data_IF_884462519854
#
_entry.id   IF_884462519854
#
_cell.length_a   1.000
_cell.length_b   1.000
_cell.length_c   1.000
_cell.angle_alpha   90.00
_cell.angle_beta   90.00
_cell.angle_gamma   90.00
#
_symmetry.space_group_name_H-M   'P 1'
#
loop_
_entity.id
_entity.type
_entity.pdbx_description
1 polymer ?
2 branched ?
3 non-polymer ?
4 non-polymer ?
5 non-polymer ?
6 non-polymer ?
7 water ?
#
# COMPACT_ATOMS: atom_id res chain seq x y z
C UNK A 1 16.32 -27.72 -8.23
N UNK A 2 16.16 -27.07 -9.38
CA UNK A 2 16.09 -25.71 -9.93
C UNK A 2 14.72 -25.39 -10.52
N UNK A 3 14.09 -24.38 -9.96
CA UNK A 3 12.66 -24.26 -10.00
C UNK A 3 12.01 -23.48 -11.15
N UNK A 4 12.78 -22.66 -11.85
CA UNK A 4 12.20 -21.69 -12.77
C UNK A 4 13.11 -21.44 -13.94
N UNK A 5 12.79 -20.50 -14.81
CA UNK A 5 13.74 -20.14 -15.84
C UNK A 5 14.10 -18.70 -15.82
N UNK A 6 15.36 -18.38 -16.06
CA UNK A 6 15.78 -17.00 -15.94
C UNK A 6 16.39 -16.41 -17.19
N UNK A 7 16.42 -15.08 -17.22
CA UNK A 7 16.87 -14.34 -18.38
C UNK A 7 17.43 -13.04 -17.87
N UNK A 8 17.86 -12.17 -18.79
CA UNK A 8 18.52 -10.92 -18.40
C UNK A 8 17.66 -10.00 -17.53
N UNK A 9 16.41 -9.77 -17.94
CA UNK A 9 15.51 -8.97 -17.12
C UNK A 9 14.41 -9.63 -16.31
N UNK A 10 14.38 -10.95 -16.23
CA UNK A 10 13.28 -11.60 -15.54
C UNK A 10 13.59 -12.96 -14.89
N UNK A 11 12.61 -13.47 -14.16
CA UNK A 11 12.61 -14.86 -13.70
C UNK A 11 11.20 -15.44 -13.82
N UNK A 12 11.02 -16.39 -14.73
CA UNK A 12 9.73 -17.09 -14.84
C UNK A 12 9.65 -18.23 -13.80
N UNK A 13 8.62 -18.25 -12.95
CA UNK A 13 8.44 -19.31 -11.97
C UNK A 13 8.02 -20.66 -12.56
N UNK A 14 8.71 -21.14 -13.58
CA UNK A 14 8.34 -22.39 -14.24
C UNK A 14 9.55 -23.04 -14.88
N UNK A 15 9.58 -24.38 -14.95
CA UNK A 15 10.77 -25.08 -15.49
C UNK A 15 10.78 -25.30 -17.02
N UNK A 16 11.89 -24.91 -17.62
CA UNK A 16 12.05 -24.94 -19.07
C UNK A 16 12.49 -26.31 -19.56
N UNK A 17 12.52 -27.29 -18.68
CA UNK A 17 12.83 -28.64 -19.08
C UNK A 17 11.97 -29.11 -20.27
N UNK A 18 10.77 -28.57 -20.43
CA UNK A 18 9.97 -28.91 -21.60
C UNK A 18 10.16 -27.95 -22.77
N UNK A 19 10.97 -26.92 -22.59
CA UNK A 19 11.27 -26.01 -23.67
C UNK A 19 10.18 -25.01 -23.99
N UNK A 20 9.11 -24.98 -23.20
CA UNK A 20 7.92 -24.12 -23.46
C UNK A 20 8.02 -22.66 -23.00
N UNK A 21 8.88 -22.40 -22.02
CA UNK A 21 8.94 -21.09 -21.39
C UNK A 21 9.44 -20.00 -22.33
N UNK A 22 8.74 -18.85 -22.31
CA UNK A 22 9.09 -17.65 -23.09
C UNK A 22 9.27 -16.43 -22.20
N UNK A 23 9.98 -15.42 -22.71
CA UNK A 23 10.12 -14.12 -22.03
C UNK A 23 8.76 -13.57 -21.67
N UNK A 24 8.60 -13.11 -20.43
CA UNK A 24 7.33 -12.50 -20.02
C UNK A 24 7.13 -11.15 -20.74
N UNK A 25 8.19 -10.62 -21.33
CA UNK A 25 8.10 -9.44 -22.18
C UNK A 25 7.71 -9.76 -23.63
N UNK A 26 7.61 -11.05 -23.98
CA UNK A 26 7.47 -11.49 -25.38
C UNK A 26 6.21 -12.29 -25.77
N UNK A 27 5.93 -13.39 -25.09
CA UNK A 27 4.74 -14.16 -25.41
C UNK A 27 3.98 -14.57 -24.16
N UNK A 28 2.70 -14.96 -24.30
CA UNK A 28 1.85 -15.45 -23.22
C UNK A 28 2.45 -16.56 -22.32
N UNK A 29 2.15 -16.42 -21.03
CA UNK A 29 2.58 -17.31 -19.96
C UNK A 29 1.58 -18.38 -19.60
N UNK A 30 0.67 -18.71 -20.49
CA UNK A 30 -0.40 -19.66 -20.19
C UNK A 30 0.04 -21.05 -19.70
N UNK A 31 1.34 -21.35 -19.73
CA UNK A 31 1.90 -22.48 -18.98
C UNK A 31 2.03 -22.25 -17.46
N UNK A 32 2.19 -20.98 -17.04
CA UNK A 32 2.17 -20.60 -15.64
C UNK A 32 0.79 -20.82 -15.07
N UNK A 33 -0.24 -20.40 -15.81
CA UNK A 33 -1.60 -20.55 -15.33
C UNK A 33 -2.54 -20.57 -16.51
N UNK A 34 -3.69 -21.21 -16.34
CA UNK A 34 -4.70 -21.31 -17.38
C UNK A 34 -5.08 -19.91 -17.85
N UNK A 35 -5.68 -19.79 -19.03
CA UNK A 35 -6.05 -18.43 -19.35
C UNK A 35 -7.17 -17.86 -18.47
N UNK A 36 -8.10 -18.69 -18.02
CA UNK A 36 -9.20 -18.15 -17.22
C UNK A 36 -8.67 -17.53 -15.95
N UNK A 37 -7.58 -18.07 -15.46
CA UNK A 37 -6.95 -17.49 -14.31
C UNK A 37 -6.36 -16.15 -14.65
N UNK A 38 -5.93 -15.97 -15.89
CA UNK A 38 -5.52 -14.64 -16.28
C UNK A 38 -6.71 -13.67 -16.34
N UNK A 39 -7.88 -14.17 -16.71
CA UNK A 39 -9.09 -13.37 -16.77
C UNK A 39 -9.50 -12.93 -15.38
N UNK A 40 -9.38 -13.87 -14.45
CA UNK A 40 -9.78 -13.65 -13.07
C UNK A 40 -8.86 -12.64 -12.46
N UNK A 41 -7.59 -12.69 -12.84
CA UNK A 41 -6.66 -11.68 -12.38
C UNK A 41 -7.16 -10.34 -12.89
N UNK A 42 -7.61 -10.31 -14.14
CA UNK A 42 -8.13 -9.09 -14.77
C UNK A 42 -9.44 -8.68 -14.10
N UNK A 43 -10.32 -9.63 -13.85
CA UNK A 43 -11.55 -9.36 -13.11
C UNK A 43 -11.20 -8.68 -11.81
N UNK A 44 -10.22 -9.19 -11.09
CA UNK A 44 -9.87 -8.57 -9.84
C UNK A 44 -9.40 -7.14 -10.08
N UNK A 45 -8.47 -6.94 -11.00
CA UNK A 45 -8.05 -5.61 -11.37
C UNK A 45 -9.22 -4.68 -11.77
N UNK A 46 -10.28 -5.25 -12.34
CA UNK A 46 -11.48 -4.49 -12.66
C UNK A 46 -12.19 -4.03 -11.38
N UNK A 47 -12.40 -4.97 -10.46
CA UNK A 47 -13.00 -4.66 -9.16
C UNK A 47 -12.32 -3.48 -8.49
N UNK A 48 -11.00 -3.53 -8.42
CA UNK A 48 -10.24 -2.55 -7.67
C UNK A 48 -10.27 -1.18 -8.32
N UNK A 49 -10.44 -1.12 -9.63
CA UNK A 49 -10.59 0.17 -10.32
C UNK A 49 -11.99 0.75 -10.10
N UNK A 50 -12.98 -0.10 -10.35
CA UNK A 50 -14.37 0.25 -10.15
C UNK A 50 -14.66 0.69 -8.74
N UNK A 51 -14.09 0.05 -7.73
CA UNK A 51 -14.22 0.55 -6.37
C UNK A 51 -13.17 1.60 -6.03
N UNK A 52 -11.92 1.36 -6.38
CA UNK A 52 -10.85 2.22 -5.90
C UNK A 52 -10.90 3.64 -6.42
N UNK A 53 -11.30 3.80 -7.68
CA UNK A 53 -11.33 5.13 -8.30
C UNK A 53 -12.41 6.06 -7.80
N UNK A 54 -13.67 5.59 -7.70
CA UNK A 54 -14.69 6.52 -7.22
C UNK A 54 -14.36 6.97 -5.80
N UNK A 55 -14.15 6.02 -4.92
CA UNK A 55 -14.03 6.35 -3.53
C UNK A 55 -12.77 7.17 -3.26
N UNK A 56 -11.71 6.97 -4.00
CA UNK A 56 -10.53 7.79 -3.78
C UNK A 56 -10.62 9.14 -4.43
N UNK A 57 -11.29 9.21 -5.58
CA UNK A 57 -11.37 10.44 -6.36
C UNK A 57 -12.38 11.34 -5.70
N UNK A 58 -13.47 10.73 -5.25
CA UNK A 58 -14.49 11.42 -4.50
C UNK A 58 -13.85 12.18 -3.34
N UNK A 59 -13.00 11.51 -2.60
CA UNK A 59 -12.28 12.15 -1.50
C UNK A 59 -11.65 13.48 -1.93
N UNK A 60 -10.83 13.48 -2.98
CA UNK A 60 -10.24 14.74 -3.45
C UNK A 60 -11.34 15.77 -3.74
N UNK A 61 -12.39 15.29 -4.40
CA UNK A 61 -13.42 16.15 -4.96
C UNK A 61 -14.24 16.84 -3.87
N UNK A 62 -14.72 16.03 -2.93
CA UNK A 62 -15.45 16.51 -1.77
C UNK A 62 -14.64 17.56 -0.98
N UNK A 63 -13.32 17.36 -0.86
CA UNK A 63 -12.46 18.33 -0.19
C UNK A 63 -12.57 19.68 -0.90
N UNK A 64 -12.52 19.64 -2.24
CA UNK A 64 -12.66 20.86 -3.02
C UNK A 64 -14.01 21.55 -2.73
N UNK A 65 -15.05 20.77 -2.49
CA UNK A 65 -16.37 21.33 -2.21
C UNK A 65 -16.60 21.79 -0.77
N UNK A 66 -15.85 21.28 0.21
CA UNK A 66 -16.16 21.61 1.62
C UNK A 66 -15.01 22.26 2.37
N UNK A 67 -15.18 23.53 2.71
CA UNK A 67 -14.15 24.28 3.42
C UNK A 67 -13.85 23.67 4.77
N UNK A 68 -14.84 22.98 5.33
CA UNK A 68 -14.70 22.39 6.66
C UNK A 68 -13.62 21.33 6.72
N UNK A 69 -13.36 20.74 5.57
CA UNK A 69 -12.43 19.63 5.49
C UNK A 69 -10.95 19.97 5.37
N UNK A 70 -10.64 21.16 4.86
CA UNK A 70 -9.22 21.39 4.60
C UNK A 70 -8.57 21.99 5.82
N UNK A 71 -7.90 21.11 6.56
CA UNK A 71 -7.32 21.40 7.84
C UNK A 71 -6.02 20.59 7.83
N UNK A 72 -4.96 21.14 8.43
CA UNK A 72 -3.62 20.55 8.35
C UNK A 72 -3.59 19.06 8.68
N UNK A 73 -4.42 18.67 9.65
CA UNK A 73 -4.58 17.28 10.02
C UNK A 73 -5.19 16.39 8.93
N UNK A 74 -5.83 16.98 7.94
CA UNK A 74 -6.36 16.22 6.81
C UNK A 74 -5.48 16.14 5.55
N UNK A 75 -4.41 16.93 5.54
CA UNK A 75 -3.48 16.98 4.41
C UNK A 75 -2.99 15.56 4.08
N UNK A 76 -2.55 14.84 5.10
CA UNK A 76 -2.04 13.50 4.93
C UNK A 76 -3.11 12.54 4.40
N UNK A 77 -4.36 12.71 4.82
CA UNK A 77 -5.45 11.86 4.34
C UNK A 77 -5.68 12.07 2.84
N UNK A 78 -5.40 13.28 2.39
CA UNK A 78 -5.57 13.63 0.99
C UNK A 78 -4.43 12.98 0.24
N UNK A 79 -3.25 13.02 0.85
CA UNK A 79 -2.07 12.33 0.34
C UNK A 79 -2.37 10.87 0.12
N UNK A 80 -2.91 10.21 1.14
CA UNK A 80 -3.38 8.83 1.01
C UNK A 80 -4.25 8.62 -0.24
N UNK A 81 -5.15 9.54 -0.50
CA UNK A 81 -6.13 9.33 -1.57
C UNK A 81 -5.52 9.44 -2.95
N UNK A 82 -4.49 10.28 -3.08
CA UNK A 82 -3.75 10.49 -4.33
C UNK A 82 -2.83 9.31 -4.58
N UNK A 83 -2.19 8.86 -3.50
CA UNK A 83 -1.33 7.68 -3.53
C UNK A 83 -2.13 6.50 -4.01
N UNK A 84 -3.29 6.31 -3.41
CA UNK A 84 -4.21 5.26 -3.85
C UNK A 84 -4.55 5.39 -5.32
N UNK A 85 -4.51 6.60 -5.86
CA UNK A 85 -4.88 6.81 -7.26
C UNK A 85 -3.74 6.34 -8.14
N UNK A 86 -2.50 6.71 -7.80
CA UNK A 86 -1.32 6.16 -8.47
C UNK A 86 -1.41 4.63 -8.54
N UNK A 87 -1.72 4.01 -7.42
CA UNK A 87 -2.00 2.58 -7.40
C UNK A 87 -3.09 2.21 -8.40
N UNK A 88 -4.13 3.02 -8.47
CA UNK A 88 -5.24 2.67 -9.36
C UNK A 88 -4.85 2.76 -10.83
N UNK A 89 -4.21 3.86 -11.22
CA UNK A 89 -3.81 4.03 -12.61
C UNK A 89 -2.47 3.40 -13.01
N UNK A 90 -1.45 3.55 -12.18
CA UNK A 90 -0.15 3.06 -12.54
C UNK A 90 -0.06 1.55 -12.42
N UNK A 91 -0.99 0.97 -11.69
CA UNK A 91 -0.88 -0.43 -11.34
C UNK A 91 -2.10 -1.19 -11.86
N UNK A 92 -3.26 -0.93 -11.27
CA UNK A 92 -4.42 -1.80 -11.52
C UNK A 92 -4.83 -1.86 -13.00
N UNK A 93 -4.82 -0.70 -13.66
CA UNK A 93 -5.30 -0.58 -15.05
C UNK A 93 -4.31 -1.21 -16.00
N UNK A 94 -3.03 -0.90 -15.79
CA UNK A 94 -1.95 -1.49 -16.56
C UNK A 94 -2.07 -2.99 -16.49
N UNK A 95 -2.07 -3.50 -15.26
CA UNK A 95 -2.20 -4.93 -15.01
C UNK A 95 -3.51 -5.49 -15.59
N UNK A 96 -4.55 -4.67 -15.67
CA UNK A 96 -5.79 -5.12 -16.30
C UNK A 96 -5.50 -5.35 -17.77
N UNK A 97 -4.72 -4.44 -18.33
CA UNK A 97 -4.40 -4.48 -19.73
C UNK A 97 -3.45 -5.62 -20.10
N UNK A 98 -2.31 -5.71 -19.41
CA UNK A 98 -1.32 -6.73 -19.69
C UNK A 98 -1.84 -8.12 -19.36
N UNK A 99 -2.63 -8.25 -18.31
CA UNK A 99 -3.18 -9.57 -17.96
C UNK A 99 -4.00 -10.13 -19.11
N UNK A 100 -4.60 -9.25 -19.87
CA UNK A 100 -5.46 -9.69 -20.93
C UNK A 100 -4.66 -10.14 -22.16
N UNK A 101 -3.37 -9.79 -22.19
CA UNK A 101 -2.42 -10.40 -23.13
C UNK A 101 -1.74 -11.66 -22.63
N UNK A 102 -1.78 -11.91 -21.33
CA UNK A 102 -1.09 -13.05 -20.75
C UNK A 102 0.40 -12.86 -20.58
N UNK A 103 0.87 -11.62 -20.66
CA UNK A 103 2.27 -11.28 -20.33
C UNK A 103 2.47 -9.76 -20.28
N UNK A 104 3.67 -9.30 -19.88
CA UNK A 104 3.87 -7.87 -19.72
C UNK A 104 4.35 -7.28 -21.03
N UNK A 105 3.42 -6.64 -21.72
CA UNK A 105 3.60 -6.29 -23.11
C UNK A 105 4.44 -5.04 -23.29
N UNK A 106 4.79 -4.40 -22.19
CA UNK A 106 5.43 -3.10 -22.25
C UNK A 106 6.96 -3.20 -22.18
N UNK A 107 7.45 -4.43 -22.17
CA UNK A 107 8.88 -4.66 -22.12
C UNK A 107 9.52 -4.26 -20.79
N UNK A 108 10.86 -4.36 -20.70
CA UNK A 108 11.59 -4.02 -19.47
C UNK A 108 11.46 -2.56 -19.02
N UNK A 109 11.56 -1.58 -19.92
CA UNK A 109 11.33 -0.16 -19.54
C UNK A 109 9.91 0.06 -19.00
N UNK A 110 8.93 -0.53 -19.69
CA UNK A 110 7.58 -0.55 -19.18
C UNK A 110 7.51 -1.17 -17.79
N UNK A 111 8.38 -2.15 -17.55
CA UNK A 111 8.47 -2.82 -16.26
C UNK A 111 9.06 -1.92 -15.17
N UNK A 112 10.09 -1.17 -15.52
CA UNK A 112 10.65 -0.19 -14.61
C UNK A 112 9.69 0.93 -14.26
N UNK A 113 8.98 1.43 -15.26
CA UNK A 113 8.00 2.48 -15.04
C UNK A 113 6.89 1.96 -14.17
N UNK A 114 6.18 0.96 -14.70
CA UNK A 114 5.00 0.44 -14.05
C UNK A 114 5.36 0.01 -12.65
N UNK A 115 6.57 -0.50 -12.47
CA UNK A 115 6.99 -0.96 -11.16
C UNK A 115 7.27 0.22 -10.26
N UNK A 116 7.83 1.27 -10.82
CA UNK A 116 8.22 2.41 -10.02
C UNK A 116 6.98 3.07 -9.44
N UNK A 117 6.03 3.36 -10.32
CA UNK A 117 4.79 4.00 -9.93
C UNK A 117 3.92 3.14 -9.03
N UNK A 118 3.86 1.84 -9.32
CA UNK A 118 3.10 0.91 -8.48
C UNK A 118 3.73 0.77 -7.10
N UNK A 119 5.05 0.93 -7.04
CA UNK A 119 5.75 0.90 -5.77
C UNK A 119 5.60 2.25 -5.08
N UNK A 120 5.81 3.32 -5.83
CA UNK A 120 5.73 4.66 -5.29
C UNK A 120 4.36 4.91 -4.68
N UNK A 121 3.31 4.44 -5.36
CA UNK A 121 1.96 4.57 -4.87
C UNK A 121 1.68 3.94 -3.51
N UNK A 122 1.96 2.64 -3.39
CA UNK A 122 1.65 1.93 -2.16
C UNK A 122 2.59 2.27 -1.02
N UNK A 123 3.73 2.87 -1.36
CA UNK A 123 4.69 3.27 -0.32
C UNK A 123 4.36 4.62 0.27
N UNK A 124 3.90 5.55 -0.57
CA UNK A 124 3.36 6.82 -0.10
C UNK A 124 2.17 6.53 0.81
N UNK A 125 1.28 5.66 0.35
CA UNK A 125 0.14 5.25 1.15
C UNK A 125 0.60 4.70 2.49
N UNK A 126 1.62 3.85 2.47
CA UNK A 126 2.15 3.26 3.69
C UNK A 126 2.63 4.31 4.66
N UNK A 127 3.52 5.17 4.17
CA UNK A 127 4.10 6.17 5.04
C UNK A 127 3.07 7.20 5.48
N UNK A 128 2.02 7.36 4.69
CA UNK A 128 0.91 8.22 5.09
C UNK A 128 0.26 7.70 6.35
N UNK A 129 -0.15 6.44 6.34
CA UNK A 129 -0.64 5.82 7.56
C UNK A 129 0.33 5.98 8.72
N UNK A 130 1.63 5.98 8.43
CA UNK A 130 2.60 6.17 9.49
C UNK A 130 2.54 7.60 9.97
N UNK A 131 2.67 8.55 9.05
CA UNK A 131 2.69 9.96 9.42
C UNK A 131 1.44 10.39 10.18
N UNK A 132 0.28 9.96 9.70
CA UNK A 132 -0.99 10.20 10.38
C UNK A 132 -0.91 9.79 11.83
N UNK A 133 -0.51 8.56 12.08
CA UNK A 133 -0.36 8.09 13.45
C UNK A 133 0.54 8.99 14.29
N UNK A 134 1.68 9.40 13.73
CA UNK A 134 2.60 10.28 14.46
C UNK A 134 1.92 11.57 14.88
N UNK A 135 1.26 12.24 13.94
CA UNK A 135 0.51 13.46 14.21
C UNK A 135 -0.56 13.28 15.28
N UNK A 136 -1.49 12.35 15.06
CA UNK A 136 -2.50 12.04 16.07
C UNK A 136 -1.89 11.78 17.45
N UNK A 137 -0.75 11.12 17.48
CA UNK A 137 -0.01 10.96 18.73
C UNK A 137 0.41 12.32 19.25
N UNK A 138 1.11 13.09 18.43
CA UNK A 138 1.53 14.43 18.82
C UNK A 138 0.37 15.31 19.30
N UNK A 139 -0.72 15.34 18.53
CA UNK A 139 -1.84 16.23 18.79
C UNK A 139 -2.65 15.80 20.00
N UNK A 140 -3.00 14.53 20.06
CA UNK A 140 -3.75 13.99 21.19
C UNK A 140 -2.91 13.76 22.45
N UNK A 141 -1.75 13.14 22.33
CA UNK A 141 -0.94 12.87 23.52
C UNK A 141 -0.22 14.11 24.05
N UNK A 142 -0.05 15.11 23.20
CA UNK A 142 0.74 16.30 23.54
C UNK A 142 2.07 15.97 24.23
N UNK A 143 2.91 15.16 23.59
CA UNK A 143 4.16 14.72 24.23
C UNK A 143 5.14 15.85 24.43
N UNK A 144 5.19 16.78 23.48
CA UNK A 144 6.01 17.97 23.63
C UNK A 144 5.16 19.19 23.96
N UNK A 145 5.45 19.78 25.12
CA UNK A 145 4.64 20.89 25.65
C UNK A 145 4.70 22.12 24.77
N UNK A 146 3.65 22.92 24.83
CA UNK A 146 3.59 24.21 24.13
C UNK A 146 3.85 24.09 22.63
N UNK A 147 3.32 23.03 22.04
CA UNK A 147 3.43 22.78 20.61
C UNK A 147 2.03 22.70 20.01
N UNK A 148 1.74 23.54 19.03
CA UNK A 148 0.47 23.43 18.32
C UNK A 148 0.72 23.05 16.88
N UNK A 149 0.07 21.97 16.44
CA UNK A 149 0.26 21.44 15.10
C UNK A 149 -0.45 22.31 14.08
N UNK A 150 0.26 22.63 13.01
CA UNK A 150 -0.25 23.60 12.06
C UNK A 150 0.14 23.22 10.65
N UNK A 151 -0.36 24.01 9.72
CA UNK A 151 -0.21 23.75 8.30
C UNK A 151 1.21 23.39 7.88
N UNK A 152 2.19 24.13 8.40
CA UNK A 152 3.60 23.90 8.05
C UNK A 152 4.13 22.52 8.45
N UNK A 153 3.70 22.03 9.61
CA UNK A 153 4.07 20.69 10.01
C UNK A 153 3.42 19.70 9.06
N UNK A 154 2.15 19.93 8.78
CA UNK A 154 1.40 19.07 7.89
C UNK A 154 2.02 18.93 6.51
N UNK A 155 2.69 19.99 6.05
CA UNK A 155 3.36 19.95 4.74
C UNK A 155 4.53 18.98 4.83
N UNK A 156 5.40 19.20 5.81
CA UNK A 156 6.54 18.32 6.00
C UNK A 156 6.10 16.87 6.10
N UNK A 157 5.02 16.63 6.82
CA UNK A 157 4.51 15.28 6.99
C UNK A 157 4.24 14.64 5.65
N UNK A 158 3.63 15.40 4.76
CA UNK A 158 3.36 14.95 3.40
C UNK A 158 4.66 14.74 2.62
N UNK A 159 5.51 15.75 2.59
CA UNK A 159 6.79 15.64 1.91
C UNK A 159 7.60 14.44 2.44
N UNK A 160 7.47 14.17 3.74
CA UNK A 160 8.19 13.05 4.34
C UNK A 160 7.81 11.73 3.69
N UNK A 161 6.52 11.57 3.39
CA UNK A 161 6.03 10.40 2.68
C UNK A 161 6.67 10.26 1.30
N UNK A 162 6.90 11.37 0.63
CA UNK A 162 7.50 11.35 -0.69
C UNK A 162 8.97 10.97 -0.63
N UNK A 163 9.70 11.61 0.27
CA UNK A 163 11.08 11.20 0.51
C UNK A 163 11.17 9.71 0.87
N UNK A 164 10.42 9.26 1.88
CA UNK A 164 10.43 7.85 2.24
C UNK A 164 10.06 6.88 1.12
N UNK A 165 9.08 7.28 0.30
CA UNK A 165 8.63 6.41 -0.77
C UNK A 165 9.64 6.34 -1.91
N UNK A 166 10.32 7.46 -2.17
CA UNK A 166 11.42 7.45 -3.12
C UNK A 166 12.58 6.64 -2.55
N UNK A 167 12.83 6.76 -1.25
CA UNK A 167 13.87 5.97 -0.60
C UNK A 167 13.65 4.47 -0.79
N UNK A 168 12.44 4.10 -1.23
CA UNK A 168 12.10 2.73 -1.51
C UNK A 168 12.05 2.42 -3.02
N UNK A 169 11.19 3.15 -3.73
CA UNK A 169 10.95 2.92 -5.15
C UNK A 169 12.11 3.29 -6.11
N UNK A 170 12.83 4.36 -5.81
CA UNK A 170 13.94 4.80 -6.66
C UNK A 170 15.17 3.87 -6.76
N UNK A 171 15.62 3.29 -5.62
CA UNK A 171 16.81 2.43 -5.73
C UNK A 171 16.82 1.30 -6.78
N UNK A 172 15.71 0.56 -6.97
CA UNK A 172 15.73 -0.48 -8.02
C UNK A 172 15.98 0.04 -9.44
N UNK A 173 15.59 1.27 -9.74
CA UNK A 173 15.85 1.88 -11.04
C UNK A 173 17.33 2.12 -11.25
N UNK A 174 18.06 2.33 -10.17
CA UNK A 174 19.50 2.55 -10.25
C UNK A 174 20.47 1.39 -9.88
N UNK A 175 19.92 0.20 -9.61
CA UNK A 175 20.78 -0.94 -9.35
C UNK A 175 20.89 -1.49 -7.95
N UNK A 176 20.08 -0.99 -7.03
CA UNK A 176 19.90 -1.70 -5.77
C UNK A 176 18.53 -2.37 -5.84
N UNK A 177 18.55 -3.69 -5.84
CA UNK A 177 17.49 -4.54 -6.39
C UNK A 177 17.13 -4.12 -7.83
N UNK A 178 15.88 -4.33 -8.23
CA UNK A 178 15.51 -4.19 -9.62
C UNK A 178 14.02 -4.50 -9.82
N UNK A 179 13.42 -3.99 -10.89
CA UNK A 179 12.04 -4.35 -11.16
C UNK A 179 11.95 -5.46 -12.21
N UNK A 180 11.22 -6.51 -11.89
CA UNK A 180 11.00 -7.59 -12.85
C UNK A 180 9.54 -8.01 -12.74
N UNK A 181 8.95 -8.59 -13.80
CA UNK A 181 7.58 -9.11 -13.74
C UNK A 181 7.48 -10.08 -12.60
N UNK A 182 6.34 -10.16 -11.94
CA UNK A 182 6.27 -11.02 -10.78
C UNK A 182 5.04 -11.89 -10.93
N UNK A 183 4.97 -12.99 -10.18
CA UNK A 183 3.77 -13.80 -10.14
C UNK A 183 3.47 -14.40 -11.49
N UNK A 184 2.30 -14.06 -12.03
CA UNK A 184 1.88 -14.52 -13.35
C UNK A 184 2.52 -13.68 -14.47
N UNK A 185 3.42 -12.80 -14.06
CA UNK A 185 4.28 -12.00 -14.93
C UNK A 185 3.55 -10.94 -15.73
N UNK A 186 2.38 -10.51 -15.27
CA UNK A 186 1.68 -9.39 -15.89
C UNK A 186 1.94 -8.06 -15.21
N UNK A 187 2.53 -8.08 -14.03
CA UNK A 187 2.82 -6.87 -13.29
C UNK A 187 4.25 -6.90 -12.80
N UNK A 188 4.83 -5.72 -12.56
CA UNK A 188 6.20 -5.62 -12.10
C UNK A 188 6.32 -5.10 -10.68
N UNK A 189 7.28 -5.65 -9.94
CA UNK A 189 7.54 -5.25 -8.57
C UNK A 189 9.01 -5.43 -8.18
N UNK A 190 9.31 -5.14 -6.93
CA UNK A 190 10.67 -5.26 -6.41
C UNK A 190 11.08 -6.72 -6.39
N UNK A 191 12.33 -7.02 -6.71
CA UNK A 191 12.73 -8.41 -6.66
C UNK A 191 13.30 -8.75 -5.27
N UNK A 192 12.44 -9.33 -4.46
CA UNK A 192 12.84 -9.69 -3.11
C UNK A 192 13.08 -11.18 -3.04
N UNK A 193 12.70 -11.89 -4.08
CA UNK A 193 12.68 -13.35 -3.99
C UNK A 193 13.85 -14.05 -4.66
N UNK A 194 14.70 -13.27 -5.31
CA UNK A 194 15.77 -13.83 -6.13
C UNK A 194 17.09 -13.25 -5.65
N UNK A 195 18.12 -14.12 -5.55
CA UNK A 195 19.38 -13.68 -4.93
C UNK A 195 20.29 -13.10 -5.98
N UNK A 196 19.90 -12.00 -6.59
CA UNK A 196 20.59 -11.55 -7.78
C UNK A 196 21.69 -10.63 -7.33
N UNK A 197 22.91 -11.12 -7.41
CA UNK A 197 24.01 -10.50 -6.69
C UNK A 197 24.49 -9.24 -7.40
N UNK A 198 24.13 -9.10 -8.67
CA UNK A 198 24.66 -8.00 -9.44
C UNK A 198 24.06 -6.70 -8.96
N UNK A 199 22.80 -6.78 -8.52
CA UNK A 199 22.06 -5.64 -7.96
C UNK A 199 21.98 -5.60 -6.42
N UNK A 200 22.61 -6.58 -5.77
CA UNK A 200 22.60 -6.72 -4.31
C UNK A 200 21.19 -6.80 -3.75
N UNK A 201 20.40 -7.70 -4.33
CA UNK A 201 19.01 -7.86 -3.93
C UNK A 201 18.82 -8.20 -2.47
N UNK A 202 19.78 -8.89 -1.90
CA UNK A 202 19.69 -9.31 -0.50
C UNK A 202 19.75 -8.18 0.49
N UNK A 203 20.73 -7.31 0.31
CA UNK A 203 20.91 -6.22 1.26
C UNK A 203 19.72 -5.29 1.21
N UNK A 204 19.06 -5.26 0.06
CA UNK A 204 17.89 -4.41 -0.13
C UNK A 204 16.65 -4.97 0.55
N UNK A 205 16.43 -6.28 0.45
CA UNK A 205 15.25 -6.86 1.07
C UNK A 205 15.31 -6.73 2.59
N UNK A 206 16.52 -6.73 3.15
CA UNK A 206 16.68 -6.51 4.59
C UNK A 206 16.34 -5.06 4.90
N UNK A 207 16.98 -4.15 4.18
CA UNK A 207 16.69 -2.74 4.31
C UNK A 207 15.21 -2.43 4.13
N UNK A 208 14.54 -3.16 3.25
CA UNK A 208 13.11 -3.03 3.08
C UNK A 208 12.38 -3.55 4.27
N UNK A 209 12.81 -4.72 4.75
CA UNK A 209 12.13 -5.38 5.82
C UNK A 209 12.22 -4.55 7.09
N UNK A 210 13.38 -3.95 7.30
CA UNK A 210 13.58 -3.11 8.46
C UNK A 210 12.93 -1.73 8.28
N UNK A 211 13.53 -0.90 7.42
CA UNK A 211 13.10 0.49 7.26
C UNK A 211 11.67 0.66 6.79
N UNK A 212 11.24 -0.14 5.81
CA UNK A 212 9.89 0.00 5.28
C UNK A 212 8.88 -1.00 5.83
N UNK A 213 9.26 -1.78 6.82
CA UNK A 213 8.26 -2.60 7.49
C UNK A 213 8.31 -2.51 9.01
N UNK A 214 9.45 -2.90 9.58
CA UNK A 214 9.58 -2.87 11.03
C UNK A 214 9.36 -1.45 11.61
N UNK A 215 10.14 -0.47 11.15
CA UNK A 215 9.92 0.93 11.52
C UNK A 215 8.43 1.36 11.44
N UNK A 216 7.77 1.20 10.27
CA UNK A 216 6.33 1.46 10.27
C UNK A 216 5.55 0.69 11.32
N UNK A 217 5.80 -0.59 11.46
CA UNK A 217 4.98 -1.37 12.38
C UNK A 217 5.12 -0.88 13.81
N UNK A 218 6.35 -0.51 14.16
CA UNK A 218 6.67 -0.08 15.51
C UNK A 218 6.05 1.28 15.81
N UNK A 219 6.34 2.23 14.93
CA UNK A 219 5.78 3.58 15.06
C UNK A 219 4.28 3.53 15.21
N UNK A 220 3.63 2.85 14.28
CA UNK A 220 2.18 2.71 14.30
C UNK A 220 1.63 2.08 15.57
N UNK A 221 2.35 1.12 16.14
CA UNK A 221 1.91 0.53 17.40
C UNK A 221 2.16 1.44 18.59
N UNK A 222 3.36 1.98 18.68
CA UNK A 222 3.68 2.92 19.73
C UNK A 222 2.66 4.05 19.73
N UNK A 223 2.63 4.84 18.67
CA UNK A 223 1.79 6.03 18.60
C UNK A 223 0.36 5.75 19.00
N UNK A 224 -0.27 4.79 18.34
CA UNK A 224 -1.64 4.46 18.68
C UNK A 224 -1.73 3.79 20.05
N UNK A 225 -0.67 3.09 20.46
CA UNK A 225 -0.63 2.55 21.80
C UNK A 225 -0.81 3.64 22.84
N UNK A 226 0.07 4.64 22.77
CA UNK A 226 0.01 5.81 23.65
C UNK A 226 -1.36 6.49 23.63
N UNK A 227 -1.94 6.59 22.44
CA UNK A 227 -3.25 7.20 22.27
C UNK A 227 -4.33 6.46 23.05
N UNK A 228 -4.39 5.14 22.92
CA UNK A 228 -5.48 4.40 23.56
C UNK A 228 -5.23 4.43 25.06
N UNK A 229 -4.00 4.76 25.42
CA UNK A 229 -3.65 4.97 26.82
C UNK A 229 -4.16 6.33 27.31
N UNK A 230 -3.64 7.41 26.73
CA UNK A 230 -4.08 8.76 27.04
C UNK A 230 -5.59 8.90 27.09
N UNK A 231 -6.30 8.25 26.19
CA UNK A 231 -7.73 8.40 26.09
C UNK A 231 -8.46 7.55 27.14
N UNK A 232 -7.90 6.40 27.49
CA UNK A 232 -8.53 5.55 28.49
C UNK A 232 -8.30 6.13 29.88
N UNK A 233 -7.12 6.73 30.04
CA UNK A 233 -6.76 7.47 31.24
C UNK A 233 -7.75 8.60 31.50
N UNK A 234 -7.87 9.51 30.55
CA UNK A 234 -8.79 10.64 30.63
C UNK A 234 -10.21 10.25 31.00
N UNK A 235 -10.73 9.19 30.41
CA UNK A 235 -12.09 8.77 30.66
C UNK A 235 -12.23 8.27 32.09
N UNK A 236 -11.21 7.58 32.58
CA UNK A 236 -11.26 7.02 33.93
C UNK A 236 -11.25 8.12 34.98
N UNK A 237 -10.64 9.24 34.64
CA UNK A 237 -10.58 10.41 35.51
C UNK A 237 -11.84 11.28 35.29
N UNK A 238 -12.51 11.04 34.18
CA UNK A 238 -13.72 11.76 33.77
C UNK A 238 -15.10 11.07 33.84
N UNK A 239 -15.24 9.93 34.52
CA UNK A 239 -16.44 9.09 34.36
C UNK A 239 -17.81 9.75 34.49
N UNK A 240 -17.92 10.89 35.17
CA UNK A 240 -19.19 11.60 35.23
C UNK A 240 -19.65 12.02 33.82
N UNK A 241 -18.75 11.98 32.84
CA UNK A 241 -19.11 12.33 31.46
C UNK A 241 -19.35 11.09 30.63
N UNK A 242 -20.58 10.93 30.13
CA UNK A 242 -20.95 9.76 29.33
C UNK A 242 -20.45 9.85 27.86
N UNK A 243 -20.56 11.05 27.28
CA UNK A 243 -19.91 11.34 26.01
C UNK A 243 -18.44 10.92 26.01
N UNK A 244 -17.68 11.38 26.99
CA UNK A 244 -16.27 11.01 27.13
C UNK A 244 -16.09 9.50 27.16
N UNK A 245 -17.03 8.83 27.81
CA UNK A 245 -16.98 7.37 27.89
C UNK A 245 -17.16 6.77 26.49
N UNK A 246 -18.13 7.28 25.75
CA UNK A 246 -18.32 6.94 24.32
C UNK A 246 -17.04 7.14 23.49
N UNK A 247 -16.49 8.35 23.53
CA UNK A 247 -15.24 8.68 22.83
C UNK A 247 -14.12 7.65 23.02
N UNK A 248 -13.82 7.32 24.27
CA UNK A 248 -12.76 6.36 24.58
C UNK A 248 -13.07 5.00 23.97
N UNK A 249 -14.36 4.65 23.96
CA UNK A 249 -14.83 3.42 23.35
C UNK A 249 -14.59 3.46 21.83
N UNK A 250 -15.10 4.52 21.21
CA UNK A 250 -14.96 4.73 19.77
C UNK A 250 -13.51 4.63 19.29
N UNK A 251 -12.66 5.45 19.89
CA UNK A 251 -11.26 5.52 19.52
C UNK A 251 -10.59 4.14 19.60
N UNK A 252 -10.76 3.46 20.73
CA UNK A 252 -10.18 2.13 20.86
C UNK A 252 -10.58 1.24 19.69
N UNK A 253 -11.88 1.14 19.46
CA UNK A 253 -12.37 0.28 18.37
C UNK A 253 -11.70 0.64 17.04
N UNK A 254 -11.79 1.90 16.69
CA UNK A 254 -11.09 2.42 15.52
C UNK A 254 -9.59 2.14 15.41
N UNK A 255 -8.87 2.13 16.53
CA UNK A 255 -7.46 1.85 16.45
C UNK A 255 -7.24 0.35 16.20
N UNK A 256 -8.13 -0.45 16.76
CA UNK A 256 -8.08 -1.88 16.57
C UNK A 256 -8.23 -2.20 15.07
N UNK A 257 -9.21 -1.54 14.47
CA UNK A 257 -9.42 -1.60 13.03
C UNK A 257 -8.22 -1.13 12.25
N UNK A 258 -7.66 0.02 12.61
CA UNK A 258 -6.50 0.58 11.91
C UNK A 258 -5.31 -0.34 11.99
N UNK A 259 -5.10 -0.91 13.18
CA UNK A 259 -3.95 -1.75 13.40
C UNK A 259 -4.09 -3.10 12.70
N UNK A 260 -5.23 -3.74 12.88
CA UNK A 260 -5.54 -4.96 12.13
C UNK A 260 -5.44 -4.77 10.62
N UNK A 261 -6.01 -3.66 10.12
CA UNK A 261 -5.94 -3.33 8.70
C UNK A 261 -4.50 -3.26 8.21
N UNK A 262 -3.63 -2.65 9.00
CA UNK A 262 -2.25 -2.48 8.58
C UNK A 262 -1.57 -3.82 8.44
N UNK A 263 -1.96 -4.73 9.32
CA UNK A 263 -1.31 -6.03 9.34
C UNK A 263 -1.78 -6.83 8.13
N UNK A 264 -3.10 -6.86 7.91
CA UNK A 264 -3.68 -7.58 6.77
C UNK A 264 -3.06 -7.16 5.44
N UNK A 265 -2.69 -5.89 5.36
CA UNK A 265 -2.06 -5.36 4.16
C UNK A 265 -0.59 -5.77 4.03
N UNK A 266 0.20 -5.52 5.07
CA UNK A 266 1.64 -5.79 5.00
C UNK A 266 2.21 -7.11 5.55
N UNK A 267 1.43 -7.84 6.34
CA UNK A 267 1.93 -9.11 6.89
C UNK A 267 2.30 -10.15 5.81
N UNK A 268 1.36 -10.43 4.87
CA UNK A 268 1.73 -11.44 3.87
C UNK A 268 2.99 -11.09 3.08
N UNK A 269 3.15 -9.84 2.64
CA UNK A 269 4.37 -9.47 1.93
C UNK A 269 5.59 -9.64 2.83
N UNK A 270 5.42 -9.36 4.11
CA UNK A 270 6.51 -9.51 5.04
C UNK A 270 6.78 -10.99 5.34
N UNK A 271 5.73 -11.75 5.66
CA UNK A 271 5.87 -13.16 5.98
C UNK A 271 6.50 -13.98 4.85
N UNK A 272 6.07 -13.67 3.64
CA UNK A 272 6.57 -14.31 2.44
C UNK A 272 8.02 -13.92 2.16
N UNK A 273 8.31 -12.62 2.12
CA UNK A 273 9.69 -12.16 1.92
C UNK A 273 10.66 -12.78 2.93
N UNK A 274 10.21 -12.88 4.18
CA UNK A 274 11.01 -13.47 5.25
C UNK A 274 11.22 -14.96 5.01
N UNK A 275 10.12 -15.68 4.82
CA UNK A 275 10.16 -17.11 4.56
C UNK A 275 11.09 -17.50 3.39
N UNK A 276 10.99 -16.77 2.28
CA UNK A 276 11.81 -17.02 1.10
C UNK A 276 13.28 -16.74 1.42
N UNK A 277 13.54 -15.67 2.15
CA UNK A 277 14.89 -15.29 2.52
C UNK A 277 15.58 -16.41 3.31
N UNK A 278 14.86 -16.98 4.27
CA UNK A 278 15.38 -18.02 5.16
C UNK A 278 15.16 -19.46 4.65
N UNK A 279 14.29 -19.60 3.66
CA UNK A 279 14.04 -20.86 2.95
C UNK A 279 14.67 -21.03 1.57
N UNK A 280 15.71 -20.24 1.29
CA UNK A 280 16.20 -19.98 -0.08
C UNK A 280 16.19 -21.18 -1.02
N UNK A 281 16.75 -22.33 -0.65
CA UNK A 281 16.46 -23.49 -1.46
C UNK A 281 15.00 -23.84 -1.20
N UNK A 282 14.15 -23.61 -2.21
CA UNK A 282 12.72 -23.93 -2.17
C UNK A 282 12.12 -23.34 -3.45
N UNK A 283 10.97 -23.86 -3.87
CA UNK A 283 10.34 -23.40 -5.10
C UNK A 283 9.02 -22.70 -4.84
N UNK A 284 8.87 -21.46 -5.31
CA UNK A 284 7.64 -20.69 -5.05
C UNK A 284 6.81 -20.34 -6.31
N UNK A 285 5.66 -20.99 -6.46
CA UNK A 285 4.79 -20.81 -7.62
C UNK A 285 4.29 -19.41 -7.94
N UNK A 286 3.87 -19.19 -9.19
CA UNK A 286 3.46 -17.86 -9.65
C UNK A 286 2.24 -17.29 -8.92
N UNK A 287 1.21 -18.10 -8.76
CA UNK A 287 0.00 -17.74 -8.01
C UNK A 287 0.28 -17.35 -6.55
N UNK A 288 0.96 -18.22 -5.81
CA UNK A 288 1.37 -17.94 -4.43
C UNK A 288 2.08 -16.57 -4.34
N UNK A 289 2.96 -16.31 -5.30
CA UNK A 289 3.64 -15.01 -5.36
C UNK A 289 2.69 -13.84 -5.57
N UNK A 290 1.54 -14.15 -6.16
CA UNK A 290 0.44 -13.20 -6.35
C UNK A 290 -0.28 -12.86 -5.05
N UNK A 291 -0.32 -13.80 -4.11
CA UNK A 291 -1.14 -13.65 -2.90
C UNK A 291 -0.84 -12.42 -2.04
N UNK A 292 0.43 -12.28 -1.58
CA UNK A 292 0.68 -11.10 -0.74
C UNK A 292 0.42 -9.78 -1.49
N UNK A 293 0.49 -9.82 -2.83
CA UNK A 293 0.11 -8.69 -3.67
C UNK A 293 -1.40 -8.45 -3.69
N UNK A 294 -2.18 -9.53 -3.72
CA UNK A 294 -3.64 -9.43 -3.66
C UNK A 294 -4.01 -8.63 -2.45
N UNK A 295 -3.33 -8.94 -1.34
CA UNK A 295 -3.60 -8.31 -0.07
C UNK A 295 -3.25 -6.83 -0.03
N UNK A 296 -2.02 -6.50 -0.40
CA UNK A 296 -1.58 -5.11 -0.36
C UNK A 296 -2.30 -4.18 -1.35
N UNK A 297 -2.64 -4.70 -2.52
CA UNK A 297 -3.30 -3.89 -3.55
C UNK A 297 -4.68 -3.43 -3.15
N UNK A 298 -5.44 -4.35 -2.55
CA UNK A 298 -6.79 -4.08 -2.07
C UNK A 298 -6.90 -2.97 -1.01
N UNK A 299 -5.80 -2.71 -0.32
CA UNK A 299 -5.72 -1.60 0.62
C UNK A 299 -6.08 -0.28 -0.04
N UNK A 300 -5.96 -0.20 -1.36
CA UNK A 300 -6.33 0.98 -2.12
C UNK A 300 -7.84 1.18 -2.10
N UNK A 301 -8.56 0.12 -1.76
CA UNK A 301 -9.99 0.23 -1.47
C UNK A 301 -10.28 0.37 0.04
N UNK A 302 -9.85 -0.59 0.86
CA UNK A 302 -10.18 -0.57 2.29
C UNK A 302 -9.53 0.54 3.12
N UNK A 303 -8.33 0.99 2.78
CA UNK A 303 -7.79 2.16 3.47
C UNK A 303 -8.70 3.38 3.41
N UNK A 304 -9.10 3.82 2.21
CA UNK A 304 -9.94 5.01 2.30
C UNK A 304 -11.32 4.73 2.93
N UNK A 305 -11.80 3.50 2.97
CA UNK A 305 -13.05 3.26 3.67
C UNK A 305 -12.84 3.45 5.17
N UNK A 306 -11.79 2.84 5.71
CA UNK A 306 -11.44 3.00 7.11
C UNK A 306 -11.10 4.47 7.43
N UNK A 307 -10.11 5.01 6.74
CA UNK A 307 -9.53 6.31 7.06
C UNK A 307 -10.31 7.56 6.57
N UNK A 308 -11.29 7.36 5.68
CA UNK A 308 -12.00 8.49 5.10
C UNK A 308 -13.48 8.31 5.33
N UNK A 309 -14.05 7.22 4.81
CA UNK A 309 -15.51 7.09 4.82
C UNK A 309 -16.09 6.91 6.21
N UNK A 310 -15.30 6.33 7.10
CA UNK A 310 -15.75 6.17 8.46
C UNK A 310 -15.51 7.44 9.29
N UNK A 311 -14.75 8.37 8.74
CA UNK A 311 -14.58 9.70 9.33
C UNK A 311 -15.91 10.43 9.29
N UNK A 312 -16.33 10.88 10.46
CA UNK A 312 -17.55 11.68 10.62
C UNK A 312 -17.64 12.89 9.66
N UNK A 313 -16.59 13.70 9.66
CA UNK A 313 -16.52 14.89 8.79
C UNK A 313 -16.58 14.56 7.26
N UNK A 314 -15.64 13.72 6.79
CA UNK A 314 -15.61 13.34 5.36
C UNK A 314 -16.93 12.73 4.86
N UNK A 315 -17.50 11.84 5.67
CA UNK A 315 -18.71 11.12 5.24
C UNK A 315 -19.86 12.05 4.96
N UNK A 316 -20.07 12.99 5.87
CA UNK A 316 -21.21 13.92 5.74
C UNK A 316 -21.12 14.78 4.48
N UNK A 317 -19.99 15.43 4.32
CA UNK A 317 -19.70 16.11 3.06
C UNK A 317 -19.87 15.21 1.85
N UNK A 318 -19.46 13.95 1.98
CA UNK A 318 -19.64 13.01 0.90
C UNK A 318 -21.11 12.74 0.65
N UNK A 319 -21.86 12.52 1.73
CA UNK A 319 -23.26 12.19 1.62
C UNK A 319 -24.02 13.37 1.04
N UNK A 320 -23.59 14.58 1.45
CA UNK A 320 -24.13 15.83 0.92
C UNK A 320 -23.90 15.94 -0.58
N UNK A 321 -22.67 15.67 -1.01
CA UNK A 321 -22.29 15.86 -2.41
C UNK A 321 -22.95 14.83 -3.35
N UNK A 322 -23.03 13.59 -2.88
CA UNK A 322 -23.67 12.50 -3.64
C UNK A 322 -25.14 12.83 -3.91
N UNK A 323 -25.77 13.49 -2.94
CA UNK A 323 -27.19 13.79 -3.00
C UNK A 323 -27.42 15.18 -3.59
N UNK A 324 -26.35 15.65 -4.17
CA UNK A 324 -26.45 16.84 -5.00
C UNK A 324 -26.80 18.19 -4.19
N UNK A 325 -26.18 18.30 -3.01
CA UNK A 325 -26.21 19.50 -2.19
C UNK A 325 -27.07 19.42 -0.92
N UNK A 326 -28.00 18.46 -0.88
CA UNK A 326 -28.89 18.36 0.28
C UNK A 326 -28.56 17.21 1.22
N UNK A 327 -29.35 17.12 2.30
CA UNK A 327 -29.22 16.07 3.31
C UNK A 327 -27.89 16.06 4.05
X LIG B 1 13.05 -22.25 -22.85
X LIG B 1 13.69 -20.93 -23.27
X LIG B 1 13.68 -20.73 -24.78
X LIG B 1 14.06 -21.96 -25.60
X LIG B 1 13.29 -23.17 -25.08
X LIG B 1 13.92 -24.46 -25.57
X LIG B 1 13.73 -18.90 -21.88
X LIG B 1 12.87 -18.11 -20.95
X LIG B 1 13.06 -19.78 -22.62
X LIG B 1 14.61 -19.71 -25.07
X LIG B 1 13.72 -21.72 -26.94
X LIG B 1 13.32 -23.33 -23.69
X LIG B 1 15.21 -24.58 -25.00
X LIG B 1 14.93 -18.71 -21.90
X LIG B 2 14.75 -21.87 -27.94
X LIG B 2 14.02 -22.15 -29.24
X LIG B 2 14.96 -22.24 -30.40
X LIG B 2 15.90 -21.06 -30.43
X LIG B 2 16.57 -20.86 -29.10
X LIG B 2 17.39 -19.59 -29.17
X LIG B 2 11.99 -23.44 -28.89
X LIG B 2 11.41 -24.80 -28.68
X LIG B 2 13.28 -23.38 -29.13
X LIG B 2 14.21 -22.35 -31.58
X LIG B 2 16.92 -21.36 -31.33
X LIG B 2 15.60 -20.75 -28.09
X LIG B 2 18.41 -19.61 -28.20
X LIG B 2 11.27 -22.45 -28.81
X LIG B 3 16.68 -20.88 -32.64
X LIG B 3 18.04 -20.75 -33.26
X LIG B 3 17.96 -20.06 -34.62
X LIG B 3 16.71 -20.44 -35.42
X LIG B 3 15.66 -21.34 -34.74
X LIG B 3 15.36 -22.57 -35.59
X LIG B 3 18.54 -22.08 -33.42
X LIG B 3 19.19 -20.32 -35.32
X LIG B 3 16.02 -19.23 -35.76
X LIG B 3 15.98 -21.81 -33.43
X LIG B 3 13.96 -22.86 -35.55
X LIG B 4 20.15 -19.29 -35.00
X LIG B 4 21.20 -19.20 -36.09
X LIG B 4 21.85 -20.57 -36.21
X LIG B 4 22.47 -21.00 -34.89
X LIG B 4 21.53 -20.75 -33.70
X LIG B 4 22.32 -20.83 -32.39
X LIG B 4 22.17 -18.24 -35.72
X LIG B 4 22.86 -20.51 -37.21
X LIG B 4 22.74 -22.38 -34.92
X LIG B 4 20.86 -19.49 -33.80
X LIG B 4 21.66 -20.17 -31.34
X LIG C 1 14.48 -10.41 5.46
X LIG C 1 14.64 -9.58 4.54
X LIG C 1 13.43 -11.10 5.39
X LIG C 1 15.46 -10.56 6.58
X LIG D 1 -4.41 27.81 2.60
X LIG D 1 -3.23 27.83 3.40
X LIG D 1 -4.35 28.81 1.57
X LIG D 1 -4.54 26.52 1.96
X LIG D 1 -5.59 28.03 3.40
X LIG E 1 -28.96 14.09 -6.71
X LIG E 1 -30.09 13.82 -6.15
X LIG E 1 -28.10 12.85 -7.20
X LIG E 1 -28.98 11.85 -6.39
X LIG E 1 -29.05 10.36 -6.59
X LIG E 1 -27.87 9.37 -6.48
X LIG E 1 -28.54 7.98 -6.49
X LIG E 1 -27.43 6.95 -6.62
X LIG E 1 -28.01 5.54 -6.59
X LIG E 1 -26.85 4.55 -6.86
X LIG E 1 -27.30 3.08 -6.82
X LIG E 1 -26.11 2.14 -7.13
X LIG E 1 -25.64 2.52 -8.53
X LIG E 1 -24.43 1.78 -9.12
X LIG E 1 -24.54 0.26 -9.29
X LIG E 1 -23.22 -0.19 -9.96
X LIG E 1 -23.15 -1.69 -10.24
X LIG F 1 -4.71 -10.14 -27.69
X LIG F 1 -5.08 -8.80 -27.18
X LIG F 1 -4.29 -9.97 -29.12
X LIG F 1 -5.42 -9.43 -29.87
X LIG F 1 -3.99 -11.33 -29.74
X LIG F 1 -3.60 -11.19 -31.09
X LIG F 1 -2.84 -11.93 -29.01
X LIG F 1 -2.56 -13.20 -29.61
X LIG F 1 -3.27 -12.09 -27.52
X LIG F 1 -3.59 -10.78 -26.97
X LIG F 1 -2.18 -12.84 -26.73
X LIG F 1 -2.63 -13.11 -25.40
X LIG F 1 -5.60 -8.61 -25.86
X LIG F 1 -5.99 -7.13 -25.86
X LIG F 1 -6.60 -6.55 -24.57
X LIG F 1 -6.81 -5.07 -24.88
X LIG F 1 -7.33 -4.15 -23.75
X LIG F 1 -8.70 -4.40 -23.14
X LIG F 1 -8.89 -3.29 -22.09
X LIG F 1 -10.22 -3.41 -21.36
#
# INVERSE_FOLDING_TARGET
XMCGTEGPNFYVPFSNKTGVVRSPFEAPQYYLAEPWQFSMLAAYMFLLIMLGFPINFLTLYVTVQHKKLRTPLNYILLNLAVADLFMVFGDFTTTLYTSLHGYFVFGPTGCNLEGFFATLGGEIALWSLVVLAIERYVVVCKPMSNFRFGENHAIMGVAFTWVMALACAAPPLVGWSRYIPEGMQCSCGIDYYTPHEETNNESFVIYMFVVHFIIPLIVIFFCYGQLVFTVKEAAAQQQESATTQKAEKEVTRMVIIMVIAFLICWLPYAGVAFYIFTHQGSCFGPIFMTIPAFFAKTSAVYNPVIYIMMNKQFRNCMVTTLCCGKNPLGDDEASTTVSKTETSQVAPA
NAG C1 C2 C3 C4 C5 C6 C7 C8 N2 O3 O4 O5 O6 O7
NAG C1 C2 C3 C4 C5 C6 C7 C8 N2 O3 O4 O5 O6 O7
BMA C1 C2 C3 C4 C5 C6 O2 O3 O4 O5 O6
MAN C1 C2 C3 C4 C5 C6 O2 O3 O4 O5 O6
ACT C O OXT CH3
SO4 S O1 O2 O3 O4
PLM C1 O2 C2 C3 C4 C5 C6 C7 C8 C9 CA CB CC CD CE CF CG
BOG C1 O1 C2 O2 C3 O3 C4 O4 C5 O5 C6 O6 C1' C2' C3' C4' C5' C6' C7' C8'
#
